data_IF_270686158871
#
_entry.id   IF_270686158871
#
_cell.length_a   1.000
_cell.length_b   1.000
_cell.length_c   1.000
_cell.angle_alpha   90.00
_cell.angle_beta   90.00
_cell.angle_gamma   90.00
#
_symmetry.space_group_name_H-M   'P 1'
#
loop_
_entity.id
_entity.type
_entity.pdbx_description
1 polymer ?
#
# COMPACT_ATOMS: atom_id res chain seq x y z
N UNK A 1 -21.28 37.42 -28.24
CA UNK A 1 -22.71 38.00 -27.56
C UNK A 1 -22.46 37.97 -26.53
N UNK A 2 -22.27 39.13 -25.33
CA UNK A 2 -22.25 38.72 -23.93
C UNK A 2 -23.06 38.62 -23.42
N UNK A 3 -23.16 38.52 -22.35
CA UNK A 3 -24.51 38.45 -21.10
C UNK A 3 -23.21 38.15 -19.95
N UNK A 4 -23.10 39.14 -19.12
CA UNK A 4 -22.52 39.11 -17.67
C UNK A 4 -24.03 39.46 -17.36
N UNK A 5 -23.99 38.40 -16.01
CA UNK A 5 -25.21 38.76 -15.06
C UNK A 5 -24.15 38.73 -13.56
N UNK A 6 -24.04 39.75 -13.18
CA UNK A 6 -23.40 40.69 -11.46
C UNK A 6 -24.81 40.47 -10.25
N UNK A 7 -24.77 39.91 -9.83
CA UNK A 7 -26.09 40.71 -8.48
C UNK A 7 -25.22 40.07 -7.05
N UNK A 8 -24.56 40.72 -6.32
CA UNK A 8 -25.23 41.57 -5.06
C UNK A 8 -25.28 40.73 -4.00
N UNK A 9 -24.05 41.34 -3.01
CA UNK A 9 -24.18 41.25 -1.66
C UNK A 9 -25.66 42.13 -0.92
N UNK A 10 -25.80 41.59 0.18
CA UNK A 10 -26.14 42.43 1.83
C UNK A 10 -25.21 42.58 2.53
N UNK A 11 -25.11 43.68 3.10
CA UNK A 11 -24.50 43.70 4.55
C UNK A 11 -25.59 43.85 5.39
N UNK A 12 -25.58 43.30 6.83
CA UNK A 12 -26.27 43.08 8.02
C UNK A 12 -25.19 43.74 9.23
N UNK A 13 -25.55 45.03 9.55
CA UNK A 13 -24.98 45.46 10.96
C UNK A 13 -25.19 44.75 12.12
N UNK A 14 -23.99 45.45 13.26
CA UNK A 14 -24.83 45.20 14.48
C UNK A 14 -25.40 45.12 15.26
N UNK A 15 -25.11 43.96 16.48
CA UNK A 15 -25.63 44.62 17.99
C UNK A 15 -24.86 43.81 19.02
N UNK A 16 -24.70 44.35 20.11
CA UNK A 16 -23.73 44.33 21.57
C UNK A 16 -24.50 43.27 22.40
N UNK A 17 -23.77 42.78 23.65
CA UNK A 17 -23.96 42.45 24.60
C UNK A 17 -24.04 41.19 24.99
N UNK A 18 -23.66 40.90 26.18
CA UNK A 18 -23.78 39.26 27.05
C UNK A 18 -22.68 38.95 27.85
N UNK A 19 -22.74 39.80 29.06
CA UNK A 19 -22.18 38.98 30.59
C UNK A 19 -20.95 38.17 30.44
N UNK A 20 -19.77 38.82 31.53
CA UNK A 20 -19.13 37.61 32.28
C UNK A 20 -19.53 36.62 33.06
N UNK A 21 -18.38 35.36 32.56
CA UNK A 21 -18.60 34.63 33.78
C UNK A 21 -17.13 33.68 33.79
N UNK A 22 -16.72 34.29 34.59
CA UNK A 22 -15.51 33.66 35.68
C UNK A 22 -15.59 32.14 36.23
N UNK A 23 -15.05 31.18 35.23
CA UNK A 23 -14.92 29.92 35.36
C UNK A 23 -13.76 29.22 35.74
N UNK A 24 -13.82 28.57 36.96
CA UNK A 24 -12.27 28.27 37.19
C UNK A 24 -11.89 26.94 35.88
N UNK A 25 -10.89 27.31 35.22
CA UNK A 25 -10.53 26.60 34.20
C UNK A 25 -9.94 25.94 35.02
N UNK A 26 -10.34 24.16 35.13
CA UNK A 26 -9.04 23.05 36.05
C UNK A 26 -8.87 23.00 34.32
N UNK A 27 -7.91 23.77 34.28
CA UNK A 27 -6.77 22.76 33.10
C UNK A 27 -6.20 21.82 33.59
N UNK A 28 -6.94 20.27 33.62
CA UNK A 28 -6.39 19.60 33.74
C UNK A 28 -5.62 19.75 32.19
N UNK A 29 -4.16 19.76 32.68
CA UNK A 29 -3.20 19.17 31.56
C UNK A 29 -2.94 17.54 31.73
N UNK A 30 -4.16 16.97 30.75
CA UNK A 30 -4.08 15.69 30.01
C UNK A 30 -3.03 15.87 28.69
N UNK A 31 -1.63 15.83 29.59
CA UNK A 31 -0.46 15.62 28.86
C UNK A 31 -0.51 14.71 27.79
N UNK A 32 -1.38 14.81 27.14
CA UNK A 32 -1.17 14.16 25.39
C UNK A 32 0.01 13.85 25.09
N UNK A 33 0.74 12.62 25.65
CA UNK A 33 1.98 12.17 25.22
C UNK A 33 1.82 11.62 23.70
N UNK A 34 2.38 12.76 22.63
CA UNK A 34 2.79 12.44 21.64
C UNK A 34 3.21 10.82 21.22
N UNK A 35 2.79 10.24 20.49
CA UNK A 35 3.09 9.04 20.19
C UNK A 35 4.45 9.12 19.15
N UNK A 36 5.94 8.51 20.29
CA UNK A 36 6.97 8.81 20.07
C UNK A 36 7.37 8.01 18.92
N UNK A 37 8.28 8.46 17.83
CA UNK A 37 8.25 7.99 16.68
C UNK A 37 9.11 6.76 16.74
N UNK A 38 8.45 5.69 16.07
CA UNK A 38 9.47 4.26 16.41
C UNK A 38 11.26 4.23 16.07
N UNK A 39 11.96 3.66 16.87
CA UNK A 39 13.50 3.25 16.95
C UNK A 39 14.13 2.52 15.82
N UNK A 40 14.56 2.94 15.09
CA UNK A 40 15.67 2.85 14.01
C UNK A 40 16.34 1.27 14.18
N UNK A 41 16.58 -0.43 13.51
CA UNK A 41 17.00 -1.31 14.33
C UNK A 41 17.65 -1.81 12.22
N UNK A 42 18.84 -2.25 12.28
CA UNK A 42 19.51 -2.73 12.00
C UNK A 42 19.25 -4.25 11.51
N UNK A 43 20.17 -5.42 10.03
CA UNK A 43 19.61 -4.43 9.20
C UNK A 43 18.42 -4.26 8.46
N UNK A 44 18.01 -4.19 6.96
CA UNK A 44 16.72 -3.90 6.56
C UNK A 44 16.49 -5.27 5.72
N UNK A 45 15.26 -5.72 5.93
CA UNK A 45 15.04 -7.02 5.20
C UNK A 45 15.59 -6.96 3.51
N UNK A 46 16.74 -7.96 3.05
CA UNK A 46 16.77 -7.94 1.72
C UNK A 46 16.69 -9.01 0.91
N UNK A 47 16.59 -9.95 1.69
CA UNK A 47 16.53 -11.78 0.78
C UNK A 47 14.52 -11.52 0.44
N UNK A 48 14.46 -10.87 -1.28
CA UNK A 48 13.42 -10.80 -1.71
C UNK A 48 13.31 -12.43 -2.91
N UNK A 49 11.99 -12.87 -3.07
CA UNK A 49 12.00 -13.91 -3.98
C UNK A 49 10.41 -13.34 -4.38
N UNK A 50 10.37 -13.54 -5.96
CA UNK A 50 8.84 -12.67 -6.56
C UNK A 50 8.74 -13.91 -7.72
N UNK A 51 7.94 -14.38 -7.81
CA UNK A 51 6.70 -15.28 -8.63
C UNK A 51 5.24 -14.52 -9.12
N UNK A 52 4.93 -15.39 -10.12
CA UNK A 52 3.78 -14.81 -10.75
C UNK A 52 2.87 -15.81 -11.01
N UNK A 53 1.83 -16.31 -10.39
CA UNK A 53 1.06 -17.33 -9.94
C UNK A 53 -0.17 -16.92 -10.61
N UNK A 54 -0.90 -18.08 -11.61
CA UNK A 54 -1.97 -18.28 -12.40
C UNK A 54 -2.75 -19.00 -11.37
N UNK A 55 -4.16 -18.52 -11.44
CA UNK A 55 -5.61 -19.05 -11.37
C UNK A 55 -6.12 -19.11 -12.26
N UNK A 56 -7.14 -20.54 -12.69
CA UNK A 56 -7.93 -20.33 -13.50
C UNK A 56 -8.92 -21.00 -12.62
N UNK A 57 -10.30 -20.97 -13.67
CA UNK A 57 -11.40 -21.10 -12.32
C UNK A 57 -12.27 -21.30 -13.87
N UNK A 58 -13.36 -22.41 -13.35
CA UNK A 58 -14.29 -22.28 -14.96
C UNK A 58 -15.89 -21.57 -14.60
N UNK A 59 -16.22 -21.08 -15.44
CA UNK A 59 -17.08 -19.80 -15.33
C UNK A 59 -18.46 -20.22 -16.38
N UNK A 60 -18.48 -21.64 -16.46
CA UNK A 60 -19.61 -22.07 -17.10
C UNK A 60 -19.50 -21.87 -18.59
N UNK A 61 -20.34 -22.63 -19.32
CA UNK A 61 -20.47 -22.39 -21.01
C UNK A 61 -19.25 -22.62 -21.87
N UNK A 62 -18.28 -23.59 -21.57
CA UNK A 62 -17.35 -23.47 -22.08
C UNK A 62 -16.20 -22.46 -22.02
N UNK A 63 -16.32 -21.38 -20.72
CA UNK A 63 -15.58 -20.16 -20.05
C UNK A 63 -14.89 -20.55 -19.23
N UNK A 64 -13.53 -19.75 -18.94
CA UNK A 64 -12.98 -19.79 -17.98
C UNK A 64 -12.70 -18.15 -17.03
N UNK A 65 -12.91 -18.35 -15.94
CA UNK A 65 -12.29 -16.42 -15.54
C UNK A 65 -10.86 -16.82 -14.82
N UNK A 66 -9.64 -15.86 -15.33
CA UNK A 66 -8.65 -16.53 -14.63
C UNK A 66 -7.88 -14.60 -14.34
N UNK A 67 -6.88 -15.32 -12.70
CA UNK A 67 -6.40 -14.02 -12.64
C UNK A 67 -4.37 -14.45 -12.61
N UNK A 68 -3.71 -13.89 -12.50
CA UNK A 68 -2.25 -13.34 -12.09
C UNK A 68 -1.97 -12.92 -11.42
N UNK A 69 -1.58 -13.77 -10.58
CA UNK A 69 -1.08 -13.09 -9.21
C UNK A 69 0.57 -13.04 -9.11
N UNK A 70 0.96 -10.98 -8.91
CA UNK A 70 3.05 -11.34 -8.29
C UNK A 70 2.71 -11.60 -6.98
N UNK A 71 3.54 -12.65 -6.54
CA UNK A 71 3.81 -12.76 -5.05
C UNK A 71 5.00 -12.11 -4.67
N UNK A 72 5.04 -11.37 -3.66
CA UNK A 72 6.31 -10.76 -3.27
C UNK A 72 6.59 -11.70 -1.75
N UNK A 73 7.41 -12.65 -1.67
CA UNK A 73 7.52 -13.32 -0.60
C UNK A 73 9.18 -12.65 0.17
N UNK A 74 10.15 -12.64 1.25
CA UNK A 74 11.22 -12.56 2.48
C UNK A 74 11.16 -13.49 2.67
N UNK A 75 12.72 -13.81 3.54
CA UNK A 75 12.69 -14.51 4.80
C UNK A 75 12.38 -13.83 5.89
N UNK A 76 12.36 -14.32 6.85
CA UNK A 76 11.60 -14.25 7.96
C UNK A 76 12.64 -13.44 9.00
N UNK A 77 12.18 -12.62 9.72
CA UNK A 77 13.59 -10.96 10.06
C UNK A 77 13.47 -11.86 11.54
N UNK A 78 14.39 -12.00 11.91
CA UNK A 78 14.52 -12.59 13.51
C UNK A 78 13.78 -11.44 14.70
N UNK A 79 13.01 -11.62 15.20
CA UNK A 79 12.00 -11.10 16.26
C UNK A 79 11.06 -9.93 15.69
N UNK A 80 10.88 -9.96 14.44
CA UNK A 80 9.59 -9.83 13.90
C UNK A 80 8.72 -10.07 14.60
N UNK A 81 7.12 -9.53 15.00
CA UNK A 81 6.17 -9.50 15.39
C UNK A 81 5.26 -9.14 14.07
N UNK A 82 5.34 -8.49 13.43
CA UNK A 82 4.58 -8.16 12.12
C UNK A 82 5.64 -7.14 11.45
N UNK A 83 5.07 -7.31 9.74
CA UNK A 83 5.65 -6.82 8.63
C UNK A 83 4.78 -5.40 8.23
N UNK A 84 5.69 -4.26 7.66
CA UNK A 84 4.56 -3.25 7.33
C UNK A 84 5.29 -2.96 6.07
N UNK A 85 4.14 -2.75 4.98
CA UNK A 85 4.44 -2.82 3.70
C UNK A 85 4.05 -1.26 3.74
N UNK A 86 4.79 -0.71 2.50
CA UNK A 86 4.59 0.77 1.85
C UNK A 86 4.23 0.61 0.04
N UNK A 87 3.33 0.79 -0.48
CA UNK A 87 2.40 1.27 -2.04
C UNK A 87 3.59 2.68 -2.27
N UNK A 88 4.30 2.26 -3.05
CA UNK A 88 5.10 2.81 -4.02
C UNK A 88 4.84 2.83 -6.01
N UNK A 89 4.25 4.30 -6.20
CA UNK A 89 3.62 4.16 -7.29
C UNK A 89 4.88 5.54 -7.82
N UNK A 90 4.18 6.39 -9.23
CA UNK A 90 4.61 7.26 -10.07
C UNK A 90 4.64 8.37 -9.40
N UNK A 91 3.25 8.74 -8.36
CA UNK A 91 3.19 9.71 -7.91
C UNK A 91 4.05 9.66 -6.33
N UNK A 92 4.79 8.91 -5.63
CA UNK A 92 5.11 8.57 -4.88
C UNK A 92 4.82 7.78 -3.62
N UNK A 93 5.32 7.84 -2.67
CA UNK A 93 5.04 6.76 -1.41
C UNK A 93 3.44 6.90 -0.76
N UNK A 94 2.84 6.21 -0.44
CA UNK A 94 1.57 5.85 0.19
C UNK A 94 2.18 6.17 1.86
N UNK A 95 1.31 7.18 2.15
CA UNK A 95 1.17 7.21 3.77
C UNK A 95 0.60 6.21 4.27
N UNK A 96 -0.17 5.46 3.65
CA UNK A 96 -1.29 4.45 4.46
C UNK A 96 -0.35 2.79 4.15
N UNK A 97 0.35 2.49 5.54
CA UNK A 97 1.34 1.37 5.13
C UNK A 97 -0.03 -0.02 5.97
N UNK A 98 0.46 -1.36 4.99
CA UNK A 98 -0.24 -2.32 4.90
C UNK A 98 0.59 -3.29 6.03
N UNK A 99 -0.30 -3.79 7.06
CA UNK A 99 0.38 -4.34 8.60
C UNK A 99 -0.02 -5.91 7.57
N UNK A 100 0.56 -7.03 7.74
CA UNK A 100 0.68 -7.95 7.90
C UNK A 100 1.51 -9.16 8.45
N UNK A 101 1.34 -10.17 8.96
CA UNK A 101 1.55 -11.29 9.88
C UNK A 101 2.70 -11.98 9.03
N UNK A 102 2.17 -12.51 7.95
CA UNK A 102 3.65 -13.65 7.14
C UNK A 102 4.47 -12.86 5.99
N UNK A 103 5.12 -14.19 5.71
CA UNK A 103 6.46 -12.85 4.86
C UNK A 103 6.04 -12.63 2.99
N UNK A 104 4.48 -13.18 2.92
CA UNK A 104 4.15 -12.93 1.57
C UNK A 104 2.82 -12.04 1.14
N UNK A 105 3.55 -11.14 0.33
CA UNK A 105 2.52 -10.49 -0.07
C UNK A 105 2.20 -10.97 -1.73
N UNK A 106 0.41 -11.13 -1.56
CA UNK A 106 0.05 -11.58 -2.78
C UNK A 106 -0.80 -10.32 -3.64
N UNK A 107 -0.68 -10.10 -5.17
CA UNK A 107 -0.91 -8.48 -5.55
C UNK A 107 -1.98 -9.27 -6.90
N UNK A 108 -3.13 -9.29 -6.94
CA UNK A 108 -3.82 -9.57 -8.45
C UNK A 108 -3.05 -8.47 -9.51
N UNK A 109 -2.66 -8.73 -10.51
CA UNK A 109 -1.90 -8.04 -11.51
C UNK A 109 -3.31 -7.78 -12.50
N UNK A 110 -3.44 -8.84 -13.15
CA UNK A 110 -4.39 -9.10 -14.08
C UNK A 110 -5.32 -9.76 -14.23
N UNK A 111 -6.17 -10.16 -14.82
CA UNK A 111 -7.28 -10.73 -14.96
C UNK A 111 -8.61 -11.03 -15.91
N UNK A 112 -8.86 -11.70 -16.42
CA UNK A 112 -9.82 -11.81 -17.39
C UNK A 112 -11.07 -13.52 -17.43
N UNK A 113 -11.99 -12.91 -18.26
CA UNK A 113 -12.76 -13.99 -18.46
C UNK A 113 -13.04 -14.29 -20.02
N UNK A 114 -13.13 -15.75 -20.47
CA UNK A 114 -12.77 -15.71 -22.09
C UNK A 114 -13.58 -16.94 -22.32
N UNK A 115 -13.03 -17.64 -23.45
CA UNK A 115 -13.69 -19.12 -24.11
C UNK A 115 -12.38 -19.90 -23.38
N UNK A 116 -12.93 -21.24 -23.01
CA UNK A 116 -11.53 -22.10 -22.60
C UNK A 116 -10.64 -22.23 -23.81
N UNK A 117 -10.92 -22.72 -25.07
CA UNK A 117 -9.98 -22.34 -25.77
C UNK A 117 -8.98 -21.26 -26.01
N UNK A 118 -9.28 -20.03 -25.84
CA UNK A 118 -8.57 -19.15 -25.87
C UNK A 118 -7.38 -18.92 -24.63
N UNK A 119 -7.35 -19.44 -24.04
CA UNK A 119 -6.43 -19.87 -22.36
C UNK A 119 -6.29 -18.47 -21.81
N UNK A 120 -5.23 -17.98 -21.02
CA UNK A 120 -4.99 -16.50 -20.40
C UNK A 120 -4.94 -15.23 -21.57
N UNK A 121 -6.36 -15.21 -22.31
CA UNK A 121 -6.17 -14.51 -23.76
C UNK A 121 -5.63 -13.08 -23.17
N UNK A 122 -4.61 -12.36 -23.43
CA UNK A 122 -3.81 -11.13 -23.80
C UNK A 122 -3.12 -10.98 -22.55
N UNK A 123 -3.34 -12.29 -21.84
CA UNK A 123 -2.19 -11.78 -20.27
C UNK A 123 -0.59 -11.47 -20.39
N UNK A 124 -0.11 -11.49 -21.22
CA UNK A 124 1.17 -10.89 -21.61
C UNK A 124 1.77 -9.48 -21.95
N UNK A 125 0.01 -9.09 -22.98
CA UNK A 125 0.21 -7.62 -23.07
C UNK A 125 -0.49 -6.98 -21.77
N UNK A 126 -1.47 -7.49 -20.77
CA UNK A 126 -1.85 -7.07 -19.85
C UNK A 126 -0.66 -6.36 -18.78
N UNK A 127 0.13 -7.65 -18.59
CA UNK A 127 0.98 -7.79 -17.38
C UNK A 127 1.95 -6.83 -17.86
N UNK A 128 2.22 -6.70 -19.47
CA UNK A 128 3.58 -5.82 -19.59
C UNK A 128 3.13 -4.09 -19.66
N UNK A 129 1.68 -4.23 -19.67
CA UNK A 129 1.00 -2.69 -19.22
C UNK A 129 1.09 -2.15 -17.70
N UNK A 130 1.36 -3.17 -16.75
CA UNK A 130 1.14 -3.27 -15.63
C UNK A 130 2.43 -2.92 -14.84
N UNK A 131 3.67 -3.81 -15.56
CA UNK A 131 4.94 -4.22 -15.02
C UNK A 131 5.60 -2.67 -14.73
N UNK A 132 5.75 -2.09 -13.62
CA UNK A 132 6.74 -1.19 -12.73
C UNK A 132 5.63 -0.46 -12.38
N UNK A 133 4.33 -0.12 -12.70
CA UNK A 133 3.51 0.77 -12.32
C UNK A 133 3.33 1.02 -10.96
N UNK A 134 4.12 -0.04 -10.31
CA UNK A 134 3.32 -0.31 -8.77
C UNK A 134 4.64 -1.15 -7.70
N UNK A 135 5.08 -0.61 -7.38
CA UNK A 135 6.11 -1.13 -5.90
C UNK A 135 6.01 -1.38 -4.66
N UNK A 136 6.25 -2.43 -4.06
CA UNK A 136 6.39 -2.35 -2.70
C UNK A 136 8.00 -2.33 -1.79
N UNK A 137 7.93 -1.71 -0.94
CA UNK A 137 8.95 -1.84 -0.06
C UNK A 137 8.38 -2.36 1.44
N UNK A 138 9.02 -2.77 1.86
CA UNK A 138 8.54 -3.67 3.54
C UNK A 138 9.69 -3.68 4.77
N UNK A 139 9.41 -3.30 5.58
CA UNK A 139 10.24 -3.13 7.30
C UNK A 139 9.80 -4.37 8.29
N UNK A 140 10.57 -4.35 8.74
CA UNK A 140 10.72 -5.47 10.13
C UNK A 140 10.00 -4.53 11.42
N UNK A 141 8.83 -5.21 11.86
CA UNK A 141 8.37 -4.47 13.30
C UNK A 141 8.70 -5.32 14.71
N UNK A 142 9.36 -4.71 14.84
CA UNK A 142 9.77 -5.72 16.38
C UNK A 142 9.18 -5.14 17.65
N UNK A 143 9.55 -5.62 18.87
CA UNK A 143 8.84 -5.42 20.31
C UNK A 143 9.67 -3.59 20.45
N UNK A 144 8.91 -3.16 21.16
CA UNK A 144 9.15 -2.39 22.06
C UNK A 144 9.36 -0.79 21.11
N UNK A 145 8.39 -0.60 20.05
CA UNK A 145 7.81 0.36 19.56
C UNK A 145 9.48 0.42 18.28
N UNK A 146 9.98 -0.42 17.49
CA UNK A 146 11.40 -0.26 16.83
C UNK A 146 10.80 -1.33 15.69
N UNK A 147 10.89 -0.72 14.82
CA UNK A 147 11.46 -1.14 13.28
C UNK A 147 12.97 -1.04 12.24
N UNK A 148 12.60 -1.83 11.39
CA UNK A 148 13.73 -1.84 11.01
C UNK A 148 13.72 -0.45 9.64
N UNK A 149 15.03 -0.46 9.27
CA UNK A 149 14.58 0.18 7.86
C UNK A 149 13.77 -0.47 6.64
N UNK A 150 13.85 0.23 5.94
CA UNK A 150 12.91 0.41 4.91
C UNK A 150 13.81 -0.28 3.59
N UNK A 151 13.14 -1.86 3.37
CA UNK A 151 13.92 -2.34 2.79
C UNK A 151 14.02 -1.70 1.28
N UNK A 152 14.62 -2.19 0.08
CA UNK A 152 14.87 -1.74 -1.42
C UNK A 152 13.29 -1.93 -1.86
N UNK A 153 12.96 -1.00 -2.95
CA UNK A 153 11.66 -1.01 -3.54
C UNK A 153 11.31 -2.26 -4.67
N UNK A 154 10.73 -3.14 -4.55
CA UNK A 154 10.17 -4.08 -5.35
C UNK A 154 9.12 -4.42 -6.33
N UNK A 155 9.94 -3.74 -7.68
CA UNK A 155 8.77 -3.29 -8.43
C UNK A 155 7.29 -4.67 -9.16
N UNK A 156 6.29 -4.33 -9.37
CA UNK A 156 5.70 -5.75 -9.35
C UNK A 156 5.79 -6.02 -11.28
N UNK A 157 5.09 -7.22 -11.41
CA UNK A 157 4.88 -7.55 -12.67
C UNK A 157 6.20 -8.07 -13.31
N UNK A 158 7.17 -8.22 -12.24
CA UNK A 158 8.26 -8.97 -13.03
C UNK A 158 8.88 -10.32 -12.14
N UNK A 159 8.27 -11.45 -12.25
CA UNK A 159 9.52 -12.34 -11.57
C UNK A 159 10.55 -12.32 -11.44
N UNK A 160 11.61 -12.36 -10.19
CA UNK A 160 12.94 -12.33 -10.77
C UNK A 160 12.83 -13.68 -9.68
N UNK A 161 13.62 -14.75 -10.09
CA UNK A 161 14.42 -15.26 -9.48
C UNK A 161 15.88 -15.16 -8.83
N UNK A 162 16.30 -14.50 -7.57
CA UNK A 162 17.50 -14.46 -7.42
C UNK A 162 18.55 -15.18 -7.25
N UNK A 163 19.06 -16.24 -8.29
CA UNK A 163 19.57 -17.70 -7.89
C UNK A 163 20.65 -17.82 -6.68
N UNK A 164 20.42 -18.48 -5.98
CA UNK A 164 21.46 -19.36 -5.00
C UNK A 164 22.07 -20.13 -6.16
N UNK A 165 23.61 -19.99 -6.25
CA UNK A 165 24.13 -20.46 -6.98
C UNK A 165 24.51 -21.44 -7.68
N UNK A 166 24.46 -21.48 -8.91
CA UNK A 166 24.58 -22.85 -9.69
C UNK A 166 26.03 -23.25 -9.50
N UNK A 167 26.44 -23.85 -8.13
CA UNK A 167 27.81 -24.36 -8.25
C UNK A 167 28.06 -25.75 -9.42
N UNK A 168 28.55 -25.61 -10.12
CA UNK A 168 29.20 -26.50 -11.12
C UNK A 168 30.36 -27.17 -10.39
#
# INVERSE_FOLDING_TARGET
>A
MSTKLALLLPLLLATSCGSSQTAPSMRSDVQHSTPSAPSMALPPIDKFSTTLEDEVRDAGADRIRWSTYWKLCWDEYPGAIAYELQIITAEGSSPKLRRQLGECLRVEMVAGENKRSQGLLRREQMLGLQAGQLAYRVRAVLGDNRVTEWSQSMATGKAITVNAQTKR
#
